data_IF_129765386831
#
_entry.id   IF_129765386831
#
_cell.length_a   1.000
_cell.length_b   1.000
_cell.length_c   1.000
_cell.angle_alpha   90.00
_cell.angle_beta   90.00
_cell.angle_gamma   90.00
#
_symmetry.space_group_name_H-M   'P 1'
#
loop_
_entity.id
_entity.type
_entity.pdbx_description
1 polymer ?
#
# COMPACT_ATOMS: atom_id res chain seq x y z
N UNK A 1 16.43 18.08 -44.42
CA UNK A 1 16.51 17.12 -43.25
C UNK A 1 15.49 17.94 -42.26
N UNK A 2 14.62 18.20 -41.81
CA UNK A 2 13.94 18.52 -40.57
C UNK A 2 13.91 18.24 -39.01
N UNK A 3 14.26 18.91 -38.43
CA UNK A 3 14.81 18.53 -36.80
C UNK A 3 13.77 18.40 -36.30
N UNK A 4 12.66 17.52 -36.06
CA UNK A 4 11.14 17.18 -35.17
C UNK A 4 12.01 17.77 -33.69
N UNK A 5 11.15 18.74 -33.19
CA UNK A 5 11.09 19.23 -31.94
C UNK A 5 10.33 18.31 -31.12
N UNK A 6 10.57 17.68 -30.49
CA UNK A 6 9.20 16.99 -29.51
C UNK A 6 8.90 17.62 -28.58
N UNK A 7 7.25 17.75 -28.62
CA UNK A 7 6.59 18.43 -28.11
C UNK A 7 6.51 18.35 -26.47
N UNK A 8 6.46 19.24 -25.49
CA UNK A 8 6.44 18.93 -24.06
C UNK A 8 5.53 18.37 -23.91
N UNK A 9 5.84 17.00 -23.12
CA UNK A 9 5.00 16.29 -22.40
C UNK A 9 3.85 16.80 -21.07
N UNK A 10 3.26 16.17 -21.33
CA UNK A 10 2.08 16.64 -19.90
C UNK A 10 2.91 16.99 -18.87
N UNK A 11 2.23 17.73 -18.09
CA UNK A 11 3.01 18.47 -16.47
C UNK A 11 2.43 17.74 -15.70
N UNK A 12 3.70 17.90 -14.80
CA UNK A 12 3.42 16.60 -13.72
C UNK A 12 2.25 17.19 -12.95
N UNK A 13 1.51 16.02 -12.45
CA UNK A 13 0.24 15.99 -11.50
C UNK A 13 0.77 17.14 -10.45
N UNK A 14 0.13 18.32 -10.22
CA UNK A 14 0.32 19.18 -9.16
C UNK A 14 0.59 17.66 -7.88
N UNK A 15 1.44 18.22 -6.95
CA UNK A 15 1.48 17.83 -5.60
C UNK A 15 0.29 17.24 -5.12
N UNK A 16 -0.38 16.21 -4.65
CA UNK A 16 -1.76 16.07 -3.92
C UNK A 16 -1.07 16.91 -2.70
N UNK A 17 -2.10 17.51 -2.09
CA UNK A 17 -2.13 18.29 -0.90
C UNK A 17 -2.71 17.71 -0.46
N UNK A 18 -1.92 17.17 0.84
CA UNK A 18 -2.74 16.33 2.13
C UNK A 18 -3.47 17.03 2.89
N UNK A 19 -4.93 17.04 3.35
CA UNK A 19 -5.25 17.76 3.84
C UNK A 19 -4.66 17.87 5.39
N UNK A 20 -4.45 19.03 5.79
CA UNK A 20 -3.86 19.21 7.03
C UNK A 20 -4.61 19.20 8.38
N UNK A 21 -5.62 17.67 8.23
CA UNK A 21 -6.18 17.35 9.64
C UNK A 21 -6.72 16.21 9.42
N UNK A 22 -6.66 15.07 10.51
CA UNK A 22 -6.69 13.83 10.34
C UNK A 22 -8.28 14.32 11.03
N UNK A 23 -9.27 14.20 10.05
CA UNK A 23 -10.51 14.46 10.17
C UNK A 23 -10.70 12.85 10.27
N UNK A 24 -11.71 12.02 10.38
CA UNK A 24 -12.37 10.41 10.28
C UNK A 24 -12.10 10.10 9.05
N UNK A 25 -11.78 10.74 7.51
CA UNK A 25 -11.65 10.57 6.18
C UNK A 25 -10.49 9.95 5.96
N UNK A 26 -10.88 8.60 5.50
CA UNK A 26 -10.14 7.81 5.33
C UNK A 26 -9.74 7.93 4.06
N UNK A 27 -8.28 7.77 3.42
CA UNK A 27 -7.41 8.03 1.82
C UNK A 27 -7.00 6.59 2.01
N UNK A 28 -7.06 6.44 0.54
CA UNK A 28 -6.80 5.35 0.51
C UNK A 28 -5.95 5.56 -0.93
N UNK A 29 -4.69 5.18 -1.11
CA UNK A 29 -3.59 5.46 -2.28
C UNK A 29 -2.95 4.34 -2.75
N UNK A 30 -3.30 3.37 -3.28
CA UNK A 30 -2.54 2.07 -3.90
C UNK A 30 -2.06 3.13 -5.09
N UNK A 31 -0.81 3.33 -5.04
CA UNK A 31 -0.40 4.34 -5.96
C UNK A 31 0.52 3.14 -6.74
N UNK A 32 0.59 3.35 -8.14
CA UNK A 32 0.88 2.25 -9.17
C UNK A 32 1.90 3.30 -9.62
N UNK A 33 3.47 2.53 -9.34
CA UNK A 33 4.61 2.87 -9.89
C UNK A 33 5.45 1.77 -9.11
N UNK A 34 6.17 0.93 -9.73
CA UNK A 34 7.20 0.14 -9.51
C UNK A 34 8.40 0.60 -8.93
N UNK A 35 8.42 1.47 -8.67
CA UNK A 35 9.57 2.63 -7.63
C UNK A 35 9.03 2.73 -5.97
N UNK A 36 7.62 2.55 -5.82
CA UNK A 36 7.11 3.30 -4.77
C UNK A 36 6.71 2.76 -3.62
N UNK A 37 7.11 1.15 -3.33
CA UNK A 37 6.49 0.74 -2.27
C UNK A 37 6.75 1.47 -1.23
N UNK A 38 5.96 1.70 -0.25
CA UNK A 38 6.07 2.45 0.93
C UNK A 38 7.58 1.95 1.87
N UNK A 39 8.43 3.25 1.34
CA UNK A 39 9.71 3.00 1.68
C UNK A 39 10.57 2.27 2.77
N UNK A 40 9.46 2.45 4.01
CA UNK A 40 9.62 1.55 5.51
C UNK A 40 8.99 -0.75 4.53
N UNK A 41 8.19 -0.38 4.10
CA UNK A 41 7.63 -1.73 3.75
C UNK A 41 8.97 -2.41 2.51
N UNK A 42 8.98 -1.47 1.53
CA UNK A 42 10.70 -1.78 0.57
C UNK A 42 11.58 -2.59 1.36
N UNK A 43 12.05 -1.34 2.03
CA UNK A 43 13.01 -1.76 3.27
C UNK A 43 12.74 -3.21 4.24
N UNK A 44 11.72 -2.95 4.67
CA UNK A 44 11.42 -4.29 5.40
C UNK A 44 11.22 -5.68 4.80
N UNK A 45 10.69 -5.30 3.24
CA UNK A 45 10.84 -7.07 2.84
C UNK A 45 11.75 -7.11 2.10
N UNK A 46 12.80 -6.47 1.70
CA UNK A 46 14.08 -6.23 1.30
C UNK A 46 14.97 -7.53 1.92
N UNK A 47 15.27 -7.01 3.39
CA UNK A 47 15.79 -7.79 4.32
C UNK A 47 15.20 -9.26 4.61
N UNK A 48 14.34 -9.07 4.28
CA UNK A 48 13.46 -10.48 5.51
C UNK A 48 13.54 -11.37 3.83
N UNK A 49 12.97 -10.79 2.49
CA UNK A 49 13.86 -11.64 1.28
C UNK A 49 14.96 -12.37 1.51
N UNK A 50 16.03 -11.59 1.64
CA UNK A 50 17.58 -11.79 2.09
C UNK A 50 17.84 -12.99 3.16
N UNK A 51 17.17 -12.79 4.12
CA UNK A 51 17.22 -13.39 4.98
C UNK A 51 16.33 -15.38 4.93
N UNK A 52 15.59 -15.18 3.82
CA UNK A 52 14.83 -16.47 3.32
C UNK A 52 15.53 -17.23 2.52
N UNK A 53 17.14 -16.53 1.41
CA UNK A 53 17.78 -17.27 0.51
C UNK A 53 18.06 -18.66 0.61
N UNK A 54 17.78 -19.21 0.46
CA UNK A 54 18.00 -21.02 0.44
C UNK A 54 17.92 -21.50 1.80
N UNK A 55 16.25 -21.14 2.73
CA UNK A 55 15.79 -21.61 3.35
C UNK A 55 14.17 -21.87 2.97
N UNK A 56 14.06 -23.76 3.53
CA UNK A 56 12.34 -24.29 2.95
C UNK A 56 11.69 -23.44 3.54
N UNK A 57 10.76 -22.70 3.40
CA UNK A 57 9.89 -22.39 3.93
C UNK A 57 8.79 -23.24 4.31
N UNK A 58 8.70 -24.31 5.04
CA UNK A 58 7.92 -25.41 5.50
C UNK A 58 6.94 -25.60 6.62
N UNK A 59 6.79 -24.46 6.98
CA UNK A 59 6.16 -24.05 8.21
C UNK A 59 6.03 -22.70 8.59
N UNK A 60 4.87 -22.05 9.32
CA UNK A 60 4.53 -21.30 9.71
C UNK A 60 5.38 -20.91 10.61
N UNK A 61 5.64 -21.40 11.87
CA UNK A 61 6.66 -21.42 12.89
C UNK A 61 7.93 -20.87 12.02
N UNK A 62 8.46 -21.95 11.00
CA UNK A 62 9.86 -21.45 10.16
C UNK A 62 9.46 -19.42 9.67
N UNK A 63 8.42 -19.63 8.98
CA UNK A 63 7.87 -18.41 8.71
C UNK A 63 8.79 -17.08 9.68
N UNK A 64 7.58 -16.94 10.85
CA UNK A 64 7.68 -16.54 11.77
C UNK A 64 8.88 -16.39 12.17
N UNK A 65 9.82 -17.32 13.30
CA UNK A 65 11.28 -17.10 13.25
C UNK A 65 12.35 -17.02 11.84
N UNK A 66 11.95 -16.98 10.74
CA UNK A 66 12.40 -16.14 9.67
C UNK A 66 12.16 -14.57 9.81
N UNK A 67 11.72 -14.32 10.10
CA UNK A 67 10.82 -13.04 9.66
C UNK A 67 11.27 -12.33 10.96
N UNK A 68 11.35 -12.68 12.10
CA UNK A 68 11.27 -12.14 13.46
C UNK A 68 12.74 -12.14 13.75
N UNK A 69 13.57 -13.08 13.26
CA UNK A 69 15.46 -13.26 13.00
C UNK A 69 15.95 -11.80 12.04
N UNK A 70 15.04 -11.68 11.16
CA UNK A 70 15.24 -10.45 10.72
C UNK A 70 15.96 -9.03 11.13
N UNK A 71 17.08 -8.99 11.37
CA UNK A 71 17.68 -7.86 11.77
C UNK A 71 18.91 -6.75 10.96
N UNK A 72 18.85 -5.86 11.25
CA UNK A 72 19.93 -4.87 10.69
C UNK A 72 20.51 -3.89 11.18
N UNK A 73 21.98 -3.84 10.76
CA UNK A 73 23.23 -3.18 12.04
C UNK A 73 22.48 -1.81 12.53
N UNK A 74 21.34 -1.14 11.62
CA UNK A 74 20.86 0.10 12.05
C UNK A 74 19.75 0.08 12.71
N UNK A 75 19.56 -1.08 13.26
CA UNK A 75 18.67 -1.68 14.22
C UNK A 75 17.38 -1.66 14.16
N UNK A 76 17.21 -2.16 12.81
CA UNK A 76 15.53 -2.78 12.50
C UNK A 76 15.64 -3.95 13.41
N UNK A 77 14.22 -3.82 14.22
CA UNK A 77 13.42 -4.65 14.84
C UNK A 77 12.28 -5.55 14.50
N UNK A 78 12.04 -6.79 13.77
CA UNK A 78 10.65 -7.24 13.58
C UNK A 78 10.53 -8.14 15.02
N UNK A 79 8.76 -7.92 13.94
CA UNK A 79 8.24 -9.27 15.09
C UNK A 79 6.90 -9.55 14.53
N UNK A 80 6.88 -10.41 14.36
CA UNK A 80 6.00 -11.72 13.58
C UNK A 80 5.54 -12.67 14.55
N UNK A 81 3.87 -13.02 14.26
CA UNK A 81 3.35 -13.58 14.94
C UNK A 81 2.09 -14.07 13.98
N UNK A 82 1.99 -15.19 14.19
CA UNK A 82 0.48 -16.18 13.72
C UNK A 82 -0.80 -14.93 13.91
N UNK A 83 -1.10 -15.01 12.75
CA UNK A 83 -2.68 -14.42 13.37
C UNK A 83 -3.96 -15.63 12.76
N UNK A 84 -4.82 -16.11 13.79
CA UNK A 84 -5.46 -17.14 13.68
C UNK A 84 -6.86 -16.61 13.67
N UNK A 85 -6.65 -15.08 13.44
CA UNK A 85 -8.05 -14.94 13.78
C UNK A 85 -9.15 -15.46 12.33
N UNK A 86 -10.36 -15.95 12.20
CA UNK A 86 -10.71 -16.10 11.25
C UNK A 86 -12.16 -14.23 11.15
N UNK A 87 -11.19 -13.77 9.80
CA UNK A 87 -11.92 -12.51 9.02
C UNK A 87 -13.23 -13.05 8.66
N UNK A 88 -14.57 -12.87 8.78
CA UNK A 88 -15.50 -12.99 8.22
C UNK A 88 -15.84 -12.18 6.77
N UNK A 89 -15.54 -13.18 5.80
CA UNK A 89 -16.05 -12.65 4.43
C UNK A 89 -17.07 -12.11 4.18
N UNK A 90 -17.17 -10.86 4.34
CA UNK A 90 -18.61 -10.25 3.96
C UNK A 90 -18.33 -9.66 2.69
N UNK A 91 -19.65 -10.54 2.10
CA UNK A 91 -20.16 -10.34 0.45
C UNK A 91 -20.85 -8.68 0.16
N UNK A 92 -20.27 -8.00 0.02
CA UNK A 92 -20.94 -6.67 -0.06
C UNK A 92 -22.00 -6.29 -1.75
N UNK A 93 -23.60 -5.91 -1.63
CA UNK A 93 -23.83 -5.71 -2.52
C UNK A 93 -23.23 -4.27 -2.95
N UNK A 94 -23.49 -4.45 -4.79
CA UNK A 94 -23.31 -2.82 -5.17
C UNK A 94 -24.39 -1.78 -5.26
N UNK A 95 -25.29 -2.02 -4.25
CA UNK A 95 -26.19 -0.91 -3.45
C UNK A 95 -25.31 -0.79 -2.43
N UNK A 96 -24.81 -1.54 -1.58
CA UNK A 96 -24.59 -1.07 0.05
C UNK A 96 -22.76 -0.13 -0.18
N UNK A 97 -22.12 -0.57 -1.86
CA UNK A 97 -21.18 -0.06 -1.86
C UNK A 97 -21.37 1.40 -2.10
N UNK A 98 -22.37 1.48 -2.99
CA UNK A 98 -22.79 2.91 -3.68
C UNK A 98 -23.54 3.86 -2.57
N UNK A 99 -24.31 2.90 -1.38
CA UNK A 99 -24.08 3.88 -0.35
C UNK A 99 -23.29 4.43 0.39
N UNK A 100 -22.05 3.98 0.20
CA UNK A 100 -21.06 4.77 0.64
C UNK A 100 -20.40 6.07 -0.35
N UNK A 101 -20.24 6.45 0.89
CA UNK A 101 -19.35 8.49 0.22
C UNK A 101 -18.33 7.99 -0.08
N UNK A 102 -17.77 7.42 -1.10
CA UNK A 102 -16.74 7.20 -1.91
C UNK A 102 -16.37 7.94 -3.18
N UNK A 103 -15.49 8.94 -2.63
CA UNK A 103 -14.88 9.62 -3.66
C UNK A 103 -13.45 9.76 -4.27
N UNK A 104 -14.15 9.25 -5.58
CA UNK A 104 -12.98 8.59 -6.44
C UNK A 104 -12.12 9.77 -7.10
N UNK A 105 -10.81 9.11 -7.54
CA UNK A 105 -9.33 9.93 -7.57
C UNK A 105 -9.70 10.20 -8.90
N UNK A 106 -8.99 11.56 -9.22
CA UNK A 106 -9.27 11.93 -10.72
C UNK A 106 -7.86 11.07 -11.64
N UNK A 107 -7.09 10.48 -10.72
CA UNK A 107 -5.65 9.47 -11.23
C UNK A 107 -5.83 8.08 -10.54
N UNK A 108 -6.54 7.13 -11.67
CA UNK A 108 -7.08 6.04 -11.06
C UNK A 108 -8.05 5.77 -10.07
N UNK A 109 -9.34 6.12 -10.70
CA UNK A 109 -10.46 6.41 -9.77
C UNK A 109 -10.65 4.93 -9.77
N UNK A 110 -10.35 3.80 -10.09
CA UNK A 110 -10.97 2.48 -10.22
C UNK A 110 -10.19 2.07 -8.39
N UNK A 111 -8.93 2.60 -8.29
CA UNK A 111 -7.72 1.87 -6.96
C UNK A 111 -8.16 3.30 -5.63
N UNK A 112 -7.72 4.26 -6.53
CA UNK A 112 -7.56 5.49 -5.19
C UNK A 112 -9.17 6.39 -5.33
N UNK A 113 -9.38 6.49 -4.06
CA UNK A 113 -10.20 6.78 -3.66
C UNK A 113 -10.78 7.34 -1.90
N UNK A 114 -11.32 8.14 -1.72
CA UNK A 114 -11.63 8.78 0.06
C UNK A 114 -12.68 8.39 0.27
N UNK A 115 -12.96 7.76 1.21
CA UNK A 115 -14.42 7.33 2.47
C UNK A 115 -14.37 8.93 2.74
N UNK A 116 -15.48 9.81 2.85
CA UNK A 116 -15.56 10.48 3.66
C UNK A 116 -16.82 10.08 4.36
N UNK A 117 -16.99 10.79 5.82
CA UNK A 117 -17.90 10.64 6.79
C UNK A 117 -19.18 10.33 5.83
N UNK A 118 -20.41 10.14 6.05
CA UNK A 118 -21.68 10.47 6.09
C UNK A 118 -22.20 10.93 7.14
N UNK A 119 -22.65 12.35 7.06
CA UNK A 119 -23.93 12.89 8.12
C UNK A 119 -24.64 12.36 8.76
N UNK A 120 -24.75 11.22 9.64
CA UNK A 120 -25.88 10.99 10.57
C UNK A 120 -26.02 11.58 11.89
#
# INVERSE_FOLDING_TARGET
MRRATRPPGPAPPSPVQLPPSIGPTLYIDPSPSVRGTHKIEHRLFSYISRNWRGRSLVSYEVIINLIAATTTSTGLKVYARLDEQQYPKVEVSDEQLAAVNLVADAFHPEWNYTIKPSDN
#
